data_IF_011558477207
#
_entry.id   IF_011558477207
#
_cell.length_a   1.000
_cell.length_b   1.000
_cell.length_c   1.000
_cell.angle_alpha   90.00
_cell.angle_beta   90.00
_cell.angle_gamma   90.00
#
_symmetry.space_group_name_H-M   'P 1'
#
loop_
_entity.id
_entity.type
_entity.pdbx_description
1 polymer ?
#
# COMPACT_ATOMS: atom_id res chain seq x y z
N UNK A 1 -8.30 17.23 75.20
CA UNK A 1 -7.60 17.76 74.22
C UNK A 1 -6.42 16.52 74.38
N UNK A 2 -6.47 15.60 72.81
CA UNK A 2 -5.47 14.95 72.37
C UNK A 2 -6.28 14.49 71.14
N UNK A 3 -5.88 14.88 70.02
CA UNK A 3 -6.36 14.59 68.77
C UNK A 3 -5.91 13.67 67.90
N UNK A 4 -6.61 12.24 67.19
CA UNK A 4 -6.54 11.29 66.82
C UNK A 4 -7.17 11.58 65.29
N UNK A 5 -5.69 11.68 64.54
CA UNK A 5 -5.91 11.84 62.93
C UNK A 5 -6.27 10.46 62.62
N UNK A 6 -7.35 10.02 62.26
CA UNK A 6 -8.04 8.86 61.85
C UNK A 6 -9.17 9.46 60.76
N UNK A 7 -9.08 9.52 59.58
CA UNK A 7 -10.13 9.20 58.51
C UNK A 7 -9.29 9.44 57.51
N UNK A 8 -8.81 8.36 56.80
CA UNK A 8 -9.29 8.58 55.38
C UNK A 8 -9.26 9.49 54.63
N UNK A 9 -8.13 9.87 54.36
CA UNK A 9 -7.99 11.13 53.18
C UNK A 9 -6.98 10.17 51.92
N UNK A 10 -8.45 9.40 51.72
CA UNK A 10 -8.07 7.83 50.37
C UNK A 10 -9.64 8.47 50.08
N UNK A 11 -9.54 9.62 49.80
CA UNK A 11 -10.79 10.10 48.35
C UNK A 11 -10.08 10.56 47.46
N UNK A 12 -10.01 10.32 45.97
CA UNK A 12 -10.12 10.98 45.13
C UNK A 12 -8.40 11.02 44.25
N UNK A 13 -7.92 10.03 44.08
CA UNK A 13 -6.94 9.79 43.12
C UNK A 13 -7.73 8.78 41.68
N UNK A 14 -8.46 9.86 40.90
CA UNK A 14 -9.07 9.55 39.81
C UNK A 14 -8.31 7.99 39.20
N UNK A 15 -8.43 7.32 39.13
CA UNK A 15 -8.26 6.33 38.33
C UNK A 15 -7.88 7.11 36.36
N UNK A 16 -6.72 7.57 36.03
CA UNK A 16 -6.61 8.07 34.86
C UNK A 16 -5.93 7.19 34.04
N UNK A 17 -7.03 5.95 34.00
CA UNK A 17 -6.63 5.02 32.85
C UNK A 17 -6.71 5.53 31.19
N UNK A 18 -5.58 5.78 31.31
CA UNK A 18 -4.84 6.16 30.18
C UNK A 18 -4.96 5.13 29.13
N UNK A 19 -5.74 5.57 28.13
CA UNK A 19 -5.72 4.02 27.19
C UNK A 19 -4.92 3.66 26.53
N UNK A 20 -4.54 2.58 27.03
CA UNK A 20 -3.15 1.68 26.27
C UNK A 20 -3.34 2.11 24.87
N UNK A 21 -2.44 2.63 24.50
CA UNK A 21 -2.36 3.21 22.86
C UNK A 21 -1.48 2.03 22.45
N UNK A 22 -2.94 2.01 21.18
CA UNK A 22 -2.79 0.32 20.31
C UNK A 22 -1.18 0.53 18.83
N UNK A 23 -0.02 0.57 19.93
CA UNK A 23 0.94 0.56 18.88
C UNK A 23 1.11 -0.53 18.19
N UNK A 24 0.32 -1.70 18.11
CA UNK A 24 0.34 -2.84 17.08
C UNK A 24 -0.37 -2.85 15.77
N UNK A 25 -1.23 -1.88 15.81
CA UNK A 25 -2.29 -1.16 14.85
C UNK A 25 -1.56 -0.16 13.71
N UNK A 26 -0.65 0.27 14.37
CA UNK A 26 0.32 1.32 13.60
C UNK A 26 1.48 0.43 12.29
N UNK A 27 2.15 -0.66 13.39
CA UNK A 27 2.82 -1.35 12.74
C UNK A 27 2.60 -2.02 11.25
N UNK A 28 1.22 -2.59 11.83
CA UNK A 28 0.25 -3.13 10.30
C UNK A 28 0.11 -2.49 9.48
N UNK A 29 -0.17 -1.28 9.69
CA UNK A 29 -0.87 -0.79 8.74
C UNK A 29 0.16 -0.14 7.30
N UNK A 30 1.78 0.04 8.46
CA UNK A 30 2.71 0.78 7.40
C UNK A 30 3.20 -0.42 6.83
N UNK A 31 2.97 -1.51 7.23
CA UNK A 31 3.69 -3.00 6.24
C UNK A 31 2.84 -3.14 5.15
N UNK A 32 1.57 -2.45 5.06
CA UNK A 32 0.83 -2.87 3.52
C UNK A 32 1.12 -1.63 2.83
N UNK A 33 1.57 -0.29 3.41
CA UNK A 33 2.11 0.93 2.81
C UNK A 33 3.29 0.70 2.42
N UNK A 34 3.99 0.24 2.68
CA UNK A 34 5.46 -0.37 2.25
C UNK A 34 5.65 -1.68 1.22
N UNK A 35 4.79 -2.37 0.96
CA UNK A 35 4.54 -3.26 0.43
C UNK A 35 4.04 -2.54 -1.24
N UNK A 36 3.16 -1.99 -1.28
CA UNK A 36 2.57 -0.63 -2.06
C UNK A 36 3.90 -0.21 -2.80
N UNK A 37 4.46 0.47 -1.72
CA UNK A 37 5.76 1.24 -2.21
C UNK A 37 7.08 0.83 -2.90
N UNK A 38 6.66 -0.31 -2.55
CA UNK A 38 7.82 -1.32 -2.84
C UNK A 38 7.72 -2.32 -4.28
N UNK A 39 6.32 -2.47 -4.86
CA UNK A 39 5.54 -2.62 -5.73
C UNK A 39 6.40 -2.01 -6.89
N UNK A 40 5.66 -0.28 -6.20
CA UNK A 40 5.85 0.72 -7.25
C UNK A 40 7.11 1.38 -7.48
N UNK A 41 8.16 1.19 -7.13
CA UNK A 41 9.55 1.49 -6.92
C UNK A 41 10.14 0.83 -8.17
N UNK A 42 9.62 -0.79 -8.74
CA UNK A 42 10.30 -1.10 -9.88
C UNK A 42 9.53 -0.65 -11.34
N UNK A 43 8.52 0.29 -11.13
CA UNK A 43 8.12 0.52 -11.98
C UNK A 43 9.07 1.64 -13.15
N UNK A 44 10.14 2.38 -12.91
CA UNK A 44 11.33 2.49 -13.58
C UNK A 44 11.95 1.50 -14.38
N UNK A 45 12.41 0.03 -13.46
CA UNK A 45 12.49 -0.80 -14.58
C UNK A 45 11.97 -1.14 -15.62
N UNK A 46 10.40 -1.66 -15.28
CA UNK A 46 9.57 -1.99 -16.27
C UNK A 46 9.42 -0.99 -17.58
N UNK A 47 9.26 0.75 -17.03
CA UNK A 47 9.66 0.91 -18.34
C UNK A 47 11.36 1.02 -18.95
N UNK A 48 12.35 0.95 -18.33
CA UNK A 48 13.73 0.71 -18.76
C UNK A 48 13.25 -0.46 -20.17
N UNK A 49 13.10 -1.09 -19.32
CA UNK A 49 12.98 -2.68 -20.57
C UNK A 49 11.73 -2.20 -21.26
N UNK A 50 10.92 -1.94 -21.26
CA UNK A 50 9.64 -1.37 -21.83
C UNK A 50 10.27 -0.71 -23.37
N UNK A 51 11.08 0.35 -22.77
CA UNK A 51 11.93 1.54 -24.05
C UNK A 51 12.75 1.07 -25.20
N UNK A 52 13.98 -0.02 -24.23
CA UNK A 52 14.54 -0.79 -24.35
C UNK A 52 14.13 -1.46 -25.54
N UNK A 53 13.16 -2.67 -25.43
CA UNK A 53 12.35 -3.47 -26.46
C UNK A 53 11.47 -2.61 -26.82
N UNK A 54 10.72 -1.36 -27.08
CA UNK A 54 10.17 -0.61 -28.12
C UNK A 54 8.83 -1.77 -27.46
N UNK A 55 8.30 -1.69 -26.78
CA UNK A 55 7.04 -2.66 -25.79
C UNK A 55 6.00 -0.62 -25.45
N UNK A 56 4.96 -1.41 -25.80
CA UNK A 56 3.61 -0.34 -25.63
C UNK A 56 3.45 0.12 -23.64
N UNK A 57 3.65 0.81 -23.00
CA UNK A 57 3.41 1.34 -21.70
C UNK A 57 1.92 0.72 -21.83
N UNK A 58 0.68 0.60 -22.26
CA UNK A 58 -0.56 0.18 -22.05
C UNK A 58 -0.61 -1.55 -22.72
N UNK A 59 -1.10 -1.96 -21.72
CA UNK A 59 -1.06 -3.70 -22.16
C UNK A 59 -2.18 -4.18 -21.52
N UNK A 60 -3.77 -3.90 -22.09
CA UNK A 60 -4.71 -4.63 -21.04
C UNK A 60 -4.76 -5.54 -20.71
N UNK A 61 -4.11 -7.13 -21.65
CA UNK A 61 -4.08 -7.92 -21.48
C UNK A 61 -3.72 -8.39 -19.99
N UNK A 62 -2.37 -7.82 -20.21
CA UNK A 62 -1.44 -8.29 -18.85
C UNK A 62 -2.02 -7.51 -17.58
N UNK A 63 -2.78 -6.59 -17.88
CA UNK A 63 -3.40 -5.49 -16.53
C UNK A 63 -4.74 -6.34 -16.08
N UNK A 64 -5.51 -7.02 -17.06
CA UNK A 64 -6.77 -8.24 -16.86
C UNK A 64 -6.01 -8.77 -15.99
N UNK A 65 -5.07 -9.37 -16.69
CA UNK A 65 -4.79 -10.79 -15.25
C UNK A 65 -4.20 -10.24 -14.48
N UNK A 66 -3.28 -9.23 -13.98
CA UNK A 66 -2.96 -8.76 -12.66
C UNK A 66 -4.14 -8.83 -12.14
N UNK A 67 -5.51 -8.13 -12.48
CA UNK A 67 -6.54 -7.74 -11.75
C UNK A 67 -7.35 -9.02 -11.37
N UNK A 68 -7.62 -10.42 -12.50
CA UNK A 68 -8.27 -11.00 -12.29
C UNK A 68 -7.39 -11.93 -10.52
N UNK A 69 -5.73 -11.96 -11.43
CA UNK A 69 -5.13 -12.88 -9.87
C UNK A 69 -5.38 -11.86 -8.36
N UNK A 70 -5.36 -10.82 -8.40
CA UNK A 70 -5.78 -10.13 -7.53
C UNK A 70 -7.08 -10.50 -6.58
N UNK A 71 -8.05 -10.20 -7.48
CA UNK A 71 -9.42 -10.50 -7.31
C UNK A 71 -9.86 -12.08 -7.02
N UNK A 72 -9.31 -13.01 -7.51
CA UNK A 72 -9.27 -14.52 -6.75
C UNK A 72 -8.17 -14.55 -5.95
N UNK A 73 -7.39 -14.51 -5.58
CA UNK A 73 -6.51 -14.43 -4.28
C UNK A 73 -7.02 -14.25 -2.78
N UNK A 74 -7.83 -12.52 -3.51
CA UNK A 74 -8.70 -11.72 -2.61
C UNK A 74 -9.59 -12.70 -2.00
N UNK A 75 -10.77 -13.18 -3.16
CA UNK A 75 -11.41 -14.12 -2.55
C UNK A 75 -11.37 -15.04 -1.63
N UNK A 76 -10.06 -15.78 -2.14
CA UNK A 76 -9.23 -16.84 -1.22
C UNK A 76 -8.72 -17.41 0.36
N UNK A 77 -8.79 -15.24 0.11
CA UNK A 77 -8.67 -14.81 1.54
C UNK A 77 -9.91 -14.56 2.55
N UNK A 78 -10.89 -14.49 1.88
CA UNK A 78 -12.33 -13.69 2.82
C UNK A 78 -12.18 -12.57 2.39
N UNK A 79 -11.74 -11.47 1.07
CA UNK A 79 -11.67 -10.11 0.97
C UNK A 79 -12.70 -10.07 0.00
N UNK A 80 -13.74 -9.32 -0.13
CA UNK A 80 -14.68 -9.23 -1.23
C UNK A 80 -13.66 -8.72 -2.50
N UNK A 81 -13.99 -9.36 -3.22
CA UNK A 81 -13.25 -9.35 -4.41
C UNK A 81 -13.56 -7.64 -5.44
N UNK A 82 -14.93 -7.16 -4.95
CA UNK A 82 -14.67 -6.16 -5.52
C UNK A 82 -14.60 -4.74 -4.96
N UNK A 83 -14.30 -4.72 -3.33
CA UNK A 83 -13.61 -4.32 -2.55
C UNK A 83 -12.00 -3.97 -3.17
N UNK A 84 -11.17 -5.21 -3.32
CA UNK A 84 -9.87 -4.96 -4.18
C UNK A 84 -9.79 -4.78 -5.28
N UNK A 85 -10.52 -4.70 -6.45
CA UNK A 85 -10.28 -4.54 -7.78
C UNK A 85 -9.90 -3.12 -7.88
N UNK A 86 -10.21 -1.93 -7.08
CA UNK A 86 -10.60 -0.75 -7.36
C UNK A 86 -8.71 -0.71 -7.17
N UNK A 87 -8.48 -0.71 -5.87
CA UNK A 87 -6.84 -0.95 -5.53
C UNK A 87 -5.79 -1.24 -6.66
N UNK A 88 -5.93 -2.38 -7.09
CA UNK A 88 -5.21 -3.19 -8.37
C UNK A 88 -5.96 -2.14 -9.59
N UNK A 89 -6.77 -1.32 -9.70
CA UNK A 89 -6.68 -0.78 -11.01
C UNK A 89 -5.91 0.67 -10.42
N UNK A 90 -5.97 1.01 -9.38
CA UNK A 90 -5.28 2.56 -8.72
C UNK A 90 -3.59 2.21 -9.10
N UNK A 91 -3.34 1.20 -8.54
CA UNK A 91 -1.94 0.72 -8.69
C UNK A 91 -1.49 0.21 -10.06
N UNK A 92 -2.29 -0.08 -11.11
CA UNK A 92 -1.91 0.09 -12.92
C UNK A 92 -1.75 1.57 -13.19
N UNK A 93 -2.87 2.30 -12.76
CA UNK A 93 -2.96 3.40 -13.04
C UNK A 93 -1.61 4.50 -12.90
N UNK A 94 -1.57 4.50 -11.55
CA UNK A 94 -0.26 4.83 -11.16
C UNK A 94 1.05 4.37 -11.85
N UNK A 95 1.18 3.05 -11.51
CA UNK A 95 2.35 2.14 -11.88
C UNK A 95 2.63 2.51 -13.92
N UNK A 96 1.43 2.88 -14.67
CA UNK A 96 1.76 3.69 -15.73
C UNK A 96 2.45 4.64 -15.82
N UNK A 97 1.45 5.83 -14.75
CA UNK A 97 1.93 7.31 -14.66
C UNK A 97 3.37 7.59 -14.61
N UNK A 98 3.74 6.45 -13.29
CA UNK A 98 5.60 6.24 -13.25
C UNK A 98 6.24 5.78 -14.31
N UNK A 99 5.36 5.01 -15.26
CA UNK A 99 6.87 4.73 -16.51
C UNK A 99 6.58 6.01 -17.50
N UNK A 100 5.42 6.61 -17.82
CA UNK A 100 5.23 7.78 -19.12
C UNK A 100 6.55 8.63 -18.67
N UNK A 101 6.36 9.04 -17.04
CA UNK A 101 7.42 9.82 -16.63
C UNK A 101 8.69 9.35 -16.46
N UNK A 102 8.95 8.54 -16.34
CA UNK A 102 10.22 7.86 -16.94
C UNK A 102 11.15 7.95 -18.07
N UNK A 103 10.25 7.86 -18.87
CA UNK A 103 10.25 7.58 -20.08
C UNK A 103 10.68 9.48 -21.18
N UNK A 104 9.75 9.89 -19.88
CA UNK A 104 9.57 11.50 -20.90
C UNK A 104 10.93 12.11 -20.03
N UNK A 105 11.56 11.56 -18.85
CA UNK A 105 12.68 12.31 -18.79
C UNK A 105 13.83 11.77 -19.38
N UNK A 106 14.25 10.35 -19.45
CA UNK A 106 15.02 9.71 -20.66
C UNK A 106 14.97 10.32 -21.62
N UNK A 107 13.82 11.03 -22.89
CA UNK A 107 13.87 11.52 -24.04
C UNK A 107 15.03 12.66 -23.96
N UNK A 108 15.60 13.17 -22.96
CA UNK A 108 16.40 14.54 -23.00
C UNK A 108 17.02 13.79 -22.23
N UNK A 109 17.72 12.66 -21.15
CA UNK A 109 18.75 12.79 -20.40
C UNK A 109 18.34 10.80 -20.33
N UNK A 110 18.96 10.51 -21.17
CA UNK A 110 19.32 8.71 -21.98
C UNK A 110 19.38 8.02 -20.34
N UNK A 111 18.98 7.25 -20.33
CA UNK A 111 19.38 6.18 -19.00
C UNK A 111 20.37 5.43 -19.18
N UNK A 112 21.47 5.23 -18.61
CA UNK A 112 23.09 4.18 -18.58
C UNK A 112 22.80 3.17 -18.55
N UNK A 113 21.40 2.70 -17.58
CA UNK A 113 20.92 1.39 -16.95
C UNK A 113 20.42 0.54 -17.63
N UNK A 114 20.66 -0.79 -17.37
CA UNK A 114 20.57 -1.79 -18.12
C UNK A 114 19.14 -2.40 -17.39
N UNK A 115 18.18 -2.82 -18.16
CA UNK A 115 16.48 -3.19 -17.32
C UNK A 115 17.07 -4.85 -17.51
N UNK A 116 16.30 -5.54 -15.95
CA UNK A 116 16.33 -6.68 -15.62
C UNK A 116 15.35 -7.37 -16.82
N UNK A 117 15.12 -8.73 -16.90
CA UNK A 117 14.31 -9.26 -17.72
C UNK A 117 13.25 -8.84 -17.23
N UNK A 118 12.05 -8.07 -18.13
CA UNK A 118 10.22 -8.36 -17.78
C UNK A 118 9.95 -9.63 -17.40
N UNK A 119 10.36 -10.64 -18.13
CA UNK A 119 8.95 -11.98 -18.07
C UNK A 119 9.79 -12.90 -16.38
N UNK A 120 10.58 -12.65 -16.61
CA UNK A 120 11.85 -14.06 -16.04
C UNK A 120 11.98 -13.35 -14.61
N UNK A 121 12.18 -12.10 -13.98
CA UNK A 121 12.55 -11.41 -13.31
C UNK A 121 11.63 -10.44 -12.42
N UNK A 122 11.15 -9.55 -13.14
CA UNK A 122 10.45 -8.43 -12.55
C UNK A 122 8.74 -8.65 -12.70
N UNK A 123 8.29 -9.48 -13.51
CA UNK A 123 6.93 -9.83 -13.09
C UNK A 123 6.92 -10.75 -12.01
N UNK A 124 7.83 -11.71 -11.88
CA UNK A 124 7.68 -12.85 -10.62
C UNK A 124 7.54 -12.02 -9.60
N UNK A 125 8.28 -11.10 -9.00
CA UNK A 125 8.47 -10.26 -7.58
C UNK A 125 6.96 -8.88 -7.73
N UNK A 126 6.30 -8.74 -9.21
CA UNK A 126 5.34 -8.14 -8.92
C UNK A 126 3.90 -8.97 -8.39
N UNK A 127 4.53 -10.14 -9.11
CA UNK A 127 3.24 -10.72 -8.43
C UNK A 127 3.44 -11.12 -7.25
N UNK A 128 4.37 -11.76 -6.58
CA UNK A 128 4.46 -12.28 -5.11
C UNK A 128 4.47 -10.79 -4.33
N UNK A 129 4.91 -9.50 -4.84
CA UNK A 129 4.26 -8.55 -3.74
C UNK A 129 3.03 -8.30 -3.99
N UNK A 130 1.84 -8.39 -5.17
CA UNK A 130 0.75 -8.28 -5.58
C UNK A 130 0.14 -9.28 -4.20
N UNK A 131 0.44 -10.33 -3.97
CA UNK A 131 0.10 -11.63 -3.25
C UNK A 131 0.48 -11.02 -2.00
N UNK A 132 1.68 -10.86 -1.38
CA UNK A 132 1.97 -10.00 0.11
C UNK A 132 1.06 -8.87 0.14
N UNK A 133 0.46 -8.23 -0.78
CA UNK A 133 -0.05 -6.78 -0.49
C UNK A 133 -1.57 -7.30 0.04
N UNK A 134 -2.28 -8.47 -0.43
CA UNK A 134 -3.90 -8.89 -0.18
C UNK A 134 -3.66 -9.66 1.22
N UNK A 135 -2.92 -10.49 0.97
CA UNK A 135 -2.21 -11.23 2.99
C UNK A 135 -2.32 -10.26 3.68
N UNK A 136 -1.49 -9.22 3.31
CA UNK A 136 -1.10 -8.19 4.55
C UNK A 136 -2.84 -7.52 4.93
N UNK A 137 -3.80 -7.20 3.87
CA UNK A 137 -4.46 -6.74 3.63
C UNK A 137 -5.45 -7.30 4.05
N UNK A 138 -5.89 -9.33 4.15
CA UNK A 138 -6.69 -9.85 4.92
C UNK A 138 -6.35 -10.05 6.91
N UNK A 139 -5.16 -10.20 6.49
CA UNK A 139 -4.49 -10.12 7.97
C UNK A 139 -4.61 -8.95 8.62
N UNK A 140 -4.75 -7.69 8.35
CA UNK A 140 -5.07 -6.47 8.89
C UNK A 140 -6.79 -6.42 9.30
N UNK A 141 -7.56 -7.05 8.42
CA UNK A 141 -9.24 -7.16 8.44
C UNK A 141 -9.65 -8.26 9.50
N UNK A 142 -9.04 -9.07 9.32
CA UNK A 142 -9.34 -10.19 10.16
C UNK A 142 -8.98 -9.76 11.14
N UNK A 143 -8.38 -8.77 12.09
CA UNK A 143 -7.93 -8.94 13.17
C UNK A 143 -8.51 -7.49 13.89
N UNK A 144 -9.87 -7.00 13.15
CA UNK A 144 -10.77 -6.07 13.10
C UNK A 144 -10.35 -4.59 12.84
N UNK A 145 -9.23 -4.41 12.32
CA UNK A 145 -9.22 -3.26 12.06
C UNK A 145 -9.44 -2.84 10.37
N UNK A 146 -9.66 -1.65 10.38
CA UNK A 146 -10.22 -0.85 8.86
C UNK A 146 -8.86 0.22 8.56
N UNK A 147 -8.69 -0.01 7.67
CA UNK A 147 -7.75 1.59 6.92
C UNK A 147 -9.02 2.81 7.05
N UNK A 148 -8.15 3.76 7.76
CA UNK A 148 -9.15 5.31 8.20
C UNK A 148 -8.38 6.07 7.70
N UNK A 149 -9.42 7.37 7.19
CA UNK A 149 -8.80 8.67 6.94
C UNK A 149 -7.39 9.16 7.45
N UNK A 150 -7.76 9.23 8.98
CA UNK A 150 -6.35 9.29 9.97
C UNK A 150 -5.20 8.94 9.30
N UNK A 151 -5.03 7.65 8.65
CA UNK A 151 -3.54 7.13 7.82
C UNK A 151 -3.15 7.52 6.78
N UNK A 152 -3.85 8.46 5.72
CA UNK A 152 -3.36 8.77 4.93
C UNK A 152 -1.96 9.81 4.55
N UNK A 153 -1.66 10.96 5.89
CA UNK A 153 -0.40 11.35 5.97
C UNK A 153 0.68 10.64 6.18
N UNK A 154 0.61 9.29 6.98
CA UNK A 154 1.39 8.11 7.13
C UNK A 154 1.47 7.71 5.53
N UNK A 155 0.39 6.99 4.93
CA UNK A 155 0.41 7.07 3.69
C UNK A 155 1.25 7.92 2.80
N UNK A 156 1.18 8.93 2.47
CA UNK A 156 1.67 9.73 1.80
C UNK A 156 3.19 9.90 1.91
N UNK A 157 3.35 9.77 3.50
CA UNK A 157 4.97 9.66 3.81
C UNK A 157 5.92 8.25 3.47
N UNK A 158 5.15 7.55 3.23
CA UNK A 158 5.73 5.85 2.88
C UNK A 158 5.17 5.75 1.31
N UNK A 159 4.40 5.98 1.21
CA UNK A 159 4.65 6.05 -0.79
C UNK A 159 4.83 7.05 -1.19
N UNK A 160 6.67 7.02 -1.27
CA UNK A 160 7.29 8.32 -1.95
C UNK A 160 8.31 7.90 -2.84
N UNK A 161 8.48 8.17 -4.25
CA UNK A 161 9.41 7.91 -5.37
C UNK A 161 8.99 8.90 -6.54
N UNK A 162 10.42 8.92 -7.26
CA UNK A 162 11.03 10.25 -8.00
C UNK A 162 9.26 10.49 -8.65
N UNK A 163 8.80 9.98 -9.37
CA UNK A 163 7.92 9.88 -10.13
C UNK A 163 6.73 9.74 -9.54
N UNK A 164 6.37 9.36 -8.46
CA UNK A 164 4.50 9.44 -7.66
C UNK A 164 4.75 10.69 -6.94
N UNK A 165 3.40 11.43 -7.67
CA UNK A 165 2.77 12.40 -7.23
C UNK A 165 2.08 12.18 -5.98
N UNK A 166 1.30 13.45 -5.41
CA UNK A 166 0.39 13.40 -4.50
C UNK A 166 -1.12 13.28 -5.16
N UNK A 167 -1.17 13.69 -5.98
CA UNK A 167 -2.68 13.03 -6.65
C UNK A 167 -2.95 11.27 -6.88
N UNK A 168 -1.62 10.89 -7.49
CA UNK A 168 -1.38 9.66 -7.23
C UNK A 168 -1.27 8.64 -6.23
N UNK A 169 -1.03 9.37 -5.33
CA UNK A 169 -1.15 9.02 -3.78
C UNK A 169 -2.71 8.95 -3.20
N UNK A 170 -3.61 10.12 -3.81
CA UNK A 170 -4.58 10.08 -3.10
C UNK A 170 -5.57 9.09 -4.25
N UNK A 171 -4.99 8.67 -5.12
CA UNK A 171 -5.98 7.52 -5.82
C UNK A 171 -5.80 6.07 -5.14
N UNK A 172 -4.91 6.26 -5.36
CA UNK A 172 -4.25 4.78 -3.87
C UNK A 172 -4.65 4.64 -2.78
N UNK A 173 -4.68 5.84 -1.85
CA UNK A 173 -5.65 5.68 -0.86
C UNK A 173 -6.82 5.66 -0.78
N UNK A 174 -7.46 6.48 -1.19
CA UNK A 174 -8.64 6.30 -1.68
C UNK A 174 -9.55 4.86 -1.77
N UNK A 175 -8.51 3.88 -2.59
CA UNK A 175 -9.08 2.57 -3.15
C UNK A 175 -8.65 2.00 -1.94
N UNK A 176 -7.86 2.19 -0.61
CA UNK A 176 -7.90 1.58 0.55
C UNK A 176 -8.94 1.40 1.27
N UNK A 177 -9.27 2.68 1.20
CA UNK A 177 -10.78 2.96 2.41
C UNK A 177 -11.69 2.28 1.52
N UNK A 178 -12.07 1.55 0.13
CA UNK A 178 -12.97 0.41 -0.08
C UNK A 178 -12.80 -0.80 0.57
N UNK A 179 -11.53 -1.44 0.85
CA UNK A 179 -11.14 -2.99 0.87
C UNK A 179 -12.35 -3.56 2.44
N UNK A 180 -12.45 -4.25 1.95
CA UNK A 180 -13.95 -5.10 3.10
C UNK A 180 -13.63 -6.60 3.18
N UNK A 181 -13.89 -7.13 4.35
CA UNK A 181 -14.43 -9.22 4.08
C UNK A 181 -15.40 -9.15 3.73
N UNK A 182 -15.17 -10.48 2.95
CA UNK A 182 -16.70 -10.71 2.93
C UNK A 182 -17.51 -10.89 3.65
#
# INVERSE_FOLDING_TARGET
MKIDYSIKYILLTICWSFLGISSAACASEKKIFHLINERLSYMEAVALYKSENKLPIDDFVREQIVIENATSMAADQGLLRDSVEPLFRAQIAVAKAIQYRSIADWISEPSTEQAPNLATEIRPILTELGDKIISALADFLKNGKVIQEKQRDSFHKIVTHKHINNADKDQLFNSLLLIRML
#
